data_IF_848998526509
#
_entry.id   IF_848998526509
#
_cell.length_a   1.000
_cell.length_b   1.000
_cell.length_c   1.000
_cell.angle_alpha   90.00
_cell.angle_beta   90.00
_cell.angle_gamma   90.00
#
_symmetry.space_group_name_H-M   'P 1'
#
loop_
_entity.id
_entity.type
_entity.pdbx_description
1 polymer ?
#
# COMPACT_ATOMS: atom_id res chain seq x y z
N UNK A 1 -32.30 3.27 -7.95
CA UNK A 1 -31.85 4.57 -7.36
C UNK A 1 -32.91 5.30 -5.91
N UNK A 2 -33.54 5.33 -6.27
CA UNK A 2 -35.24 5.65 -5.41
C UNK A 2 -34.97 5.22 -4.18
N UNK A 3 -35.23 3.29 -4.43
CA UNK A 3 -35.40 2.56 -3.69
C UNK A 3 -34.11 2.06 -2.66
N UNK A 4 -33.25 2.22 -3.59
CA UNK A 4 -31.54 1.88 -2.53
C UNK A 4 -31.52 3.13 -1.59
N UNK A 5 -31.61 4.39 -1.85
CA UNK A 5 -31.45 5.12 -0.94
C UNK A 5 -32.50 5.20 0.27
N UNK A 6 -33.09 4.64 0.32
CA UNK A 6 -34.32 4.16 1.36
C UNK A 6 -33.70 3.27 2.69
N UNK A 7 -32.66 2.56 1.93
CA UNK A 7 -31.75 1.45 2.64
C UNK A 7 -30.40 2.06 3.38
N UNK A 8 -30.40 3.36 3.02
CA UNK A 8 -29.51 3.90 3.45
C UNK A 8 -29.29 5.17 4.79
N UNK A 9 -28.12 4.87 5.48
CA UNK A 9 -28.32 5.83 6.70
C UNK A 9 -28.36 7.25 5.33
N UNK A 10 -28.97 8.45 6.47
CA UNK A 10 -28.90 9.97 5.54
C UNK A 10 -27.67 10.77 5.14
N UNK A 11 -27.82 11.34 4.33
CA UNK A 11 -26.67 12.48 3.91
C UNK A 11 -27.05 13.14 2.97
N UNK A 12 -25.90 13.85 2.40
CA UNK A 12 -25.84 14.68 1.45
C UNK A 12 -26.39 14.43 0.14
N UNK A 13 -27.02 15.20 -0.76
CA UNK A 13 -27.96 14.96 -2.19
C UNK A 13 -26.45 15.40 -2.96
N UNK A 14 -25.59 14.31 -3.66
CA UNK A 14 -24.68 14.51 -4.68
C UNK A 14 -24.95 14.90 -6.10
N UNK A 15 -24.31 14.85 -6.90
CA UNK A 15 -24.66 15.39 -8.33
C UNK A 15 -24.54 14.53 -9.37
N UNK A 16 -25.23 14.80 -10.50
CA UNK A 16 -24.71 13.40 -11.36
C UNK A 16 -23.80 13.01 -11.38
N UNK A 17 -23.62 11.79 -11.88
CA UNK A 17 -22.07 11.33 -12.23
C UNK A 17 -20.61 11.52 -11.32
N UNK A 18 -20.89 12.49 -10.69
CA UNK A 18 -19.55 12.92 -10.16
C UNK A 18 -20.19 13.10 -8.69
N UNK A 19 -20.93 12.80 -7.69
CA UNK A 19 -21.59 12.84 -6.45
C UNK A 19 -21.44 14.06 -5.96
N UNK A 20 -20.92 13.96 -4.44
CA UNK A 20 -20.42 15.11 -4.17
C UNK A 20 -19.31 15.70 -3.92
N UNK A 21 -18.04 15.14 -4.38
CA UNK A 21 -17.20 15.03 -4.54
C UNK A 21 -16.14 16.79 -4.96
N UNK A 22 -17.06 17.75 -5.84
CA UNK A 22 -16.58 18.55 -5.91
C UNK A 22 -17.08 19.52 -5.05
N UNK A 23 -17.41 19.43 -3.91
CA UNK A 23 -17.98 20.14 -2.38
C UNK A 23 -17.17 19.62 -1.49
N UNK A 24 -15.86 18.79 -1.50
CA UNK A 24 -15.32 18.32 -0.61
C UNK A 24 -13.65 19.01 -0.38
N UNK A 25 -13.89 19.80 -1.46
CA UNK A 25 -12.50 21.19 -1.50
C UNK A 25 -10.89 20.31 -1.51
N UNK A 26 -10.17 21.02 -0.56
CA UNK A 26 -8.44 20.66 -0.62
C UNK A 26 -8.41 19.82 0.26
N UNK A 27 -9.34 19.78 1.36
CA UNK A 27 -9.16 19.16 2.65
C UNK A 27 -10.48 17.85 2.93
N UNK A 28 -10.53 16.88 2.15
CA UNK A 28 -11.69 16.24 1.88
C UNK A 28 -12.09 16.00 3.17
N UNK A 29 -10.97 14.84 4.15
CA UNK A 29 -11.20 14.55 5.30
C UNK A 29 -11.84 15.33 6.60
N UNK A 30 -11.77 17.18 6.20
CA UNK A 30 -12.05 17.96 7.41
C UNK A 30 -13.56 18.35 7.03
N UNK A 31 -13.84 18.01 5.33
CA UNK A 31 -15.46 18.36 5.38
C UNK A 31 -16.47 17.10 5.61
N UNK A 32 -15.57 16.19 5.31
CA UNK A 32 -16.66 14.95 5.46
C UNK A 32 -16.81 15.00 7.43
N UNK A 33 -15.91 15.62 7.96
CA UNK A 33 -16.01 15.53 9.37
C UNK A 33 -17.42 16.65 9.77
N UNK A 34 -16.90 17.52 9.32
CA UNK A 34 -18.40 18.59 9.05
C UNK A 34 -19.59 18.05 9.16
N UNK A 35 -19.74 17.33 8.22
CA UNK A 35 -20.99 16.49 7.32
C UNK A 35 -21.43 15.72 8.74
N UNK A 36 -20.97 15.20 9.47
CA UNK A 36 -20.92 14.51 10.85
C UNK A 36 -21.99 15.15 11.55
N UNK A 37 -21.56 16.70 12.09
CA UNK A 37 -22.27 17.66 12.81
C UNK A 37 -23.93 17.40 11.97
N UNK A 38 -24.40 17.54 10.70
CA UNK A 38 -25.12 17.42 10.09
C UNK A 38 -26.24 16.10 10.21
N UNK A 39 -25.12 15.14 9.71
CA UNK A 39 -25.92 13.92 9.48
C UNK A 39 -26.15 12.74 10.47
N UNK A 40 -25.08 13.04 11.63
CA UNK A 40 -24.90 11.85 12.37
C UNK A 40 -23.30 11.34 12.24
N UNK A 41 -23.12 10.36 13.33
CA UNK A 41 -21.95 9.35 13.09
C UNK A 41 -21.82 8.96 12.09
N UNK A 42 -23.16 8.28 11.65
CA UNK A 42 -22.84 7.21 10.43
C UNK A 42 -23.99 7.86 9.36
N UNK A 43 -23.29 8.17 7.96
CA UNK A 43 -23.84 8.59 6.89
C UNK A 43 -23.40 8.47 5.36
N UNK A 44 -24.36 8.66 4.78
CA UNK A 44 -24.05 8.18 3.18
C UNK A 44 -23.36 9.44 2.32
N UNK A 45 -22.73 9.05 1.46
CA UNK A 45 -21.87 9.97 0.76
C UNK A 45 -21.63 9.42 -0.80
N UNK A 46 -22.01 10.16 -1.65
CA UNK A 46 -22.37 9.64 -3.20
C UNK A 46 -20.45 10.29 -3.23
N UNK A 47 -19.41 9.40 -3.55
CA UNK A 47 -18.41 9.78 -4.29
C UNK A 47 -18.30 9.57 -5.70
N UNK A 48 -18.26 10.27 -6.71
CA UNK A 48 -18.34 10.13 -8.23
C UNK A 48 -20.00 8.73 -8.29
N UNK A 49 -19.87 7.85 -9.06
CA UNK A 49 -21.07 6.82 -9.07
C UNK A 49 -21.24 5.87 -8.02
N UNK A 50 -20.33 5.56 -6.55
CA UNK A 50 -20.34 4.98 -5.88
C UNK A 50 -20.99 5.81 -4.56
N UNK A 51 -21.74 4.82 -3.83
CA UNK A 51 -22.06 5.25 -2.44
C UNK A 51 -21.43 4.77 -1.12
N UNK A 52 -21.23 5.71 -0.57
CA UNK A 52 -20.08 5.21 0.61
C UNK A 52 -20.52 5.58 1.84
N UNK A 53 -20.75 4.76 2.47
CA UNK A 53 -20.83 4.84 4.24
C UNK A 53 -19.57 5.45 5.02
N UNK A 54 -19.71 6.29 5.56
CA UNK A 54 -19.30 7.31 6.36
C UNK A 54 -19.08 6.93 7.53
N UNK A 55 -18.07 6.26 8.74
CA UNK A 55 -18.00 6.45 9.86
C UNK A 55 -17.17 7.83 10.27
N UNK A 56 -17.78 8.43 11.35
CA UNK A 56 -17.29 9.39 11.96
C UNK A 56 -17.19 9.81 13.48
N UNK A 57 -17.39 8.44 14.09
CA UNK A 57 -17.21 8.36 15.62
C UNK A 57 -16.48 7.23 15.84
N UNK A 58 -15.91 7.00 16.91
CA UNK A 58 -14.90 5.95 17.63
C UNK A 58 -15.93 4.89 17.44
N UNK A 59 -17.15 4.86 17.91
CA UNK A 59 -18.28 3.50 18.30
C UNK A 59 -18.49 2.65 17.17
N UNK A 60 -18.62 3.93 16.00
CA UNK A 60 -19.34 3.09 14.61
C UNK A 60 -17.82 2.24 13.91
N UNK A 61 -16.85 2.95 14.24
CA UNK A 61 -15.80 2.57 13.71
C UNK A 61 -15.10 1.22 14.16
N UNK A 62 -15.31 1.36 15.14
CA UNK A 62 -14.82 0.26 16.27
C UNK A 62 -15.54 -1.19 16.08
N UNK A 63 -17.24 -0.68 16.06
CA UNK A 63 -18.02 -2.17 16.05
C UNK A 63 -17.88 -2.41 14.36
N UNK A 64 -17.61 -1.40 13.39
CA UNK A 64 -17.43 -2.16 12.03
C UNK A 64 -16.66 -2.75 11.87
N UNK A 65 -15.45 -2.45 12.22
CA UNK A 65 -14.16 -3.29 12.22
C UNK A 65 -13.73 -4.52 12.58
N UNK A 66 -14.72 -4.73 13.71
CA UNK A 66 -14.94 -6.48 14.20
C UNK A 66 -15.26 -7.51 14.02
N UNK A 67 -16.35 -6.52 12.54
CA UNK A 67 -17.27 -7.60 11.84
C UNK A 67 -16.77 -8.40 9.98
N UNK A 68 -16.67 -9.34 10.08
CA UNK A 68 -16.03 -10.02 9.37
C UNK A 68 -16.69 -9.13 7.82
N UNK A 69 -18.12 -8.57 7.84
CA UNK A 69 -19.01 -7.99 6.70
C UNK A 69 -17.83 -6.52 6.64
N UNK A 70 -17.12 -6.39 7.03
CA UNK A 70 -16.29 -4.64 6.40
C UNK A 70 -15.26 -5.40 6.09
N UNK A 71 -14.36 -6.69 5.61
CA UNK A 71 -13.09 -6.95 5.28
C UNK A 71 -12.95 -6.84 3.94
N UNK A 72 -14.28 -6.70 3.51
CA UNK A 72 -14.14 -6.14 1.88
C UNK A 72 -13.52 -5.01 1.44
N UNK A 73 -12.82 -5.47 0.57
CA UNK A 73 -11.96 -4.25 -0.47
C UNK A 73 -12.77 -3.43 -1.66
N UNK A 74 -12.68 -2.31 -2.26
CA UNK A 74 -13.60 -1.74 -3.32
C UNK A 74 -12.41 -2.69 -4.22
N UNK A 75 -13.36 -3.43 -5.33
CA UNK A 75 -12.82 -4.14 -6.56
C UNK A 75 -11.53 -3.21 -7.73
N UNK A 76 -12.05 -2.18 -7.55
CA UNK A 76 -11.27 -1.20 -8.91
C UNK A 76 -10.35 0.13 -7.42
N UNK A 77 -9.23 -0.22 -7.03
CA UNK A 77 -7.98 0.49 -6.26
C UNK A 77 -7.89 1.33 -7.66
N UNK A 78 -7.24 2.34 -6.74
CA UNK A 78 -6.46 3.22 -7.94
C UNK A 78 -5.16 2.00 -8.34
N UNK A 79 -4.65 1.32 -7.82
CA UNK A 79 -3.07 0.39 -7.61
C UNK A 79 -3.75 -0.65 -8.81
N UNK A 80 -4.66 -1.90 -8.76
CA UNK A 80 -5.26 -2.39 -9.96
C UNK A 80 -5.90 -1.23 -11.07
N UNK A 81 -6.26 0.23 -11.14
CA UNK A 81 -6.34 0.59 -12.27
C UNK A 81 -4.81 1.18 -13.01
N UNK A 82 -3.75 1.34 -12.19
CA UNK A 82 -2.63 2.22 -12.56
C UNK A 82 -1.59 0.56 -13.54
N UNK A 83 -2.00 -0.24 -12.06
CA UNK A 83 -0.49 -1.34 -12.61
C UNK A 83 -1.52 -2.65 -12.29
N UNK A 84 -0.92 -3.72 -13.24
CA UNK A 84 -1.18 -5.01 -13.35
C UNK A 84 -0.32 -5.89 -12.48
N UNK A 85 -0.03 -5.65 -11.35
CA UNK A 85 0.50 -6.20 -10.05
C UNK A 85 -0.84 -6.87 -9.33
N UNK A 86 -0.57 -7.99 -8.77
CA UNK A 86 -2.12 -8.07 -7.64
C UNK A 86 -1.31 -7.97 -6.64
N UNK A 87 -1.63 -7.11 -6.02
CA UNK A 87 -1.02 -6.85 -4.19
C UNK A 87 -1.98 -7.36 -2.78
N UNK A 88 -1.08 -7.72 -2.03
CA UNK A 88 -2.06 -8.07 -1.04
C UNK A 88 -2.85 -7.54 -0.52
N UNK A 89 -3.13 -5.53 -0.84
CA UNK A 89 -3.58 -4.62 0.16
C UNK A 89 -4.77 -4.46 -0.68
N UNK A 90 -4.83 -5.51 -2.06
CA UNK A 90 -6.13 -5.21 -2.99
C UNK A 90 -7.43 -6.34 -3.09
N UNK A 91 -6.38 -7.57 -2.48
CA UNK A 91 -7.31 -8.88 -2.96
C UNK A 91 -8.40 -9.04 -1.58
N UNK A 92 -9.00 -10.13 -2.05
CA UNK A 92 -10.01 -10.25 -0.98
C UNK A 92 -10.48 -11.77 -0.81
N UNK A 93 -10.95 -12.11 0.08
CA UNK A 93 -11.87 -13.51 0.48
C UNK A 93 -10.11 -14.11 0.69
N UNK A 94 -10.75 -15.86 0.43
CA UNK A 94 -9.49 -16.85 0.88
C UNK A 94 -8.08 -16.70 0.30
N UNK A 95 -8.03 -16.19 -0.62
CA UNK A 95 -6.70 -15.69 -1.34
C UNK A 95 -5.94 -14.71 -0.52
N UNK A 96 -6.95 -13.47 0.36
CA UNK A 96 -5.94 -12.59 1.06
C UNK A 96 -5.71 -12.97 2.15
N UNK A 97 -6.74 -13.49 2.74
CA UNK A 97 -6.43 -14.59 3.96
C UNK A 97 -4.81 -15.48 3.99
N UNK A 98 -4.88 -16.58 3.14
CA UNK A 98 -3.83 -17.41 2.63
C UNK A 98 -2.55 -16.65 2.21
N UNK A 99 -2.44 -15.19 1.82
CA UNK A 99 -1.34 -14.47 1.74
C UNK A 99 -1.07 -13.94 2.31
N UNK A 100 -1.58 -13.21 3.15
CA UNK A 100 -1.64 -12.56 4.80
C UNK A 100 -0.90 -13.03 5.52
N UNK A 101 -1.80 -14.92 5.78
CA UNK A 101 -1.01 -15.82 6.74
C UNK A 101 0.30 -15.85 6.55
N UNK A 102 0.62 -16.21 5.42
CA UNK A 102 2.10 -16.73 4.63
C UNK A 102 3.16 -15.67 5.07
N UNK A 103 2.21 -14.47 4.81
CA UNK A 103 3.89 -13.43 4.36
C UNK A 103 3.60 -12.97 6.38
N UNK A 104 2.78 -13.24 7.06
CA UNK A 104 2.92 -12.90 8.75
C UNK A 104 4.08 -14.35 9.11
N UNK A 105 3.91 -15.84 8.94
CA UNK A 105 4.77 -16.16 8.88
C UNK A 105 5.86 -16.31 8.66
N UNK A 106 6.03 -16.11 7.42
CA UNK A 106 7.52 -15.40 6.88
C UNK A 106 8.24 -14.78 7.52
N UNK A 107 7.66 -13.30 7.89
CA UNK A 107 7.96 -12.00 8.15
C UNK A 107 8.01 -12.80 9.80
N UNK A 108 7.53 -13.41 10.52
CA UNK A 108 7.95 -14.02 12.02
C UNK A 108 9.13 -14.73 12.22
N UNK A 109 8.95 -15.64 11.05
CA UNK A 109 10.46 -16.37 11.38
C UNK A 109 11.77 -15.43 11.08
N UNK A 110 11.79 -14.78 10.26
CA UNK A 110 12.65 -14.03 9.35
C UNK A 110 13.33 -12.92 10.95
N UNK A 111 12.27 -12.86 11.84
CA UNK A 111 12.41 -11.96 12.91
C UNK A 111 11.86 -10.66 13.17
N UNK A 112 10.53 -10.56 12.57
CA UNK A 112 10.48 -9.72 12.85
C UNK A 112 9.34 -9.50 14.01
N UNK A 113 9.44 -8.12 14.58
CA UNK A 113 8.78 -8.29 15.78
C UNK A 113 10.26 -9.36 17.34
N UNK A 114 11.15 -9.37 17.08
CA UNK A 114 12.13 -10.28 17.57
C UNK A 114 13.22 -8.92 18.05
N UNK A 115 14.49 -9.66 19.07
CA UNK A 115 15.84 -8.50 18.92
C UNK A 115 16.30 -8.11 18.13
N UNK A 116 16.55 -9.31 17.09
CA UNK A 116 16.95 -9.43 15.85
C UNK A 116 16.90 -8.41 14.79
N UNK A 117 15.37 -8.24 14.94
CA UNK A 117 14.76 -6.94 14.26
C UNK A 117 14.90 -5.37 14.67
N UNK A 118 15.03 -5.19 15.99
CA UNK A 118 15.66 -4.82 17.06
C UNK A 118 17.09 -4.18 17.09
N UNK A 119 18.00 -4.77 16.59
CA UNK A 119 19.57 -4.71 16.37
C UNK A 119 19.38 -3.55 15.26
N UNK A 120 18.75 -4.70 14.11
CA UNK A 120 19.10 -3.84 12.97
C UNK A 120 18.85 -2.46 12.73
N UNK A 121 17.21 -2.17 13.32
CA UNK A 121 17.08 -0.77 13.46
C UNK A 121 18.00 0.22 14.40
N UNK A 122 18.45 -0.79 15.52
CA UNK A 122 20.30 0.55 16.00
C UNK A 122 20.61 0.86 15.25
N UNK A 123 20.97 -0.63 14.22
CA UNK A 123 22.37 -0.04 13.43
C UNK A 123 22.00 0.99 12.24
N UNK A 124 20.75 0.82 11.78
CA UNK A 124 20.39 2.36 10.91
C UNK A 124 20.02 3.37 11.36
N UNK A 125 20.01 3.28 12.59
CA UNK A 125 19.41 4.56 13.63
C UNK A 125 20.71 5.28 13.29
N UNK A 126 21.68 4.55 13.84
CA UNK A 126 23.63 4.89 13.89
C UNK A 126 23.94 5.51 12.64
N UNK A 127 23.87 4.37 11.67
CA UNK A 127 24.04 5.12 10.23
C UNK A 127 23.31 6.70 9.73
N UNK A 128 22.32 6.89 10.03
CA UNK A 128 21.03 8.02 10.29
C UNK A 128 21.61 8.88 11.02
N UNK A 129 22.57 8.96 11.85
CA UNK A 129 22.70 9.91 13.49
C UNK A 129 24.25 10.13 12.74
N UNK A 130 24.69 9.71 11.95
CA UNK A 130 26.32 9.58 11.49
C UNK A 130 26.33 10.65 10.35
N UNK A 131 25.42 10.27 9.56
CA UNK A 131 24.78 11.31 8.00
C UNK A 131 24.57 12.53 8.50
N UNK A 132 23.65 12.92 9.74
CA UNK A 132 23.09 13.62 10.32
C UNK A 132 24.40 14.64 10.75
N UNK A 133 25.09 14.31 11.81
CA UNK A 133 26.18 14.85 11.68
C UNK A 133 27.49 15.22 11.48
N UNK A 134 27.64 14.77 9.87
CA UNK A 134 28.56 15.18 8.73
C UNK A 134 27.63 15.91 8.25
N UNK A 135 26.76 16.78 7.99
CA UNK A 135 26.42 17.83 7.55
C UNK A 135 26.74 18.91 8.49
N UNK A 136 27.93 18.81 9.85
CA UNK A 136 28.53 20.08 10.23
C UNK A 136 27.39 21.43 10.63
N UNK A 137 26.12 21.11 10.85
CA UNK A 137 25.27 22.18 11.60
C UNK A 137 24.36 23.38 9.96
N UNK A 138 24.99 22.78 9.04
CA UNK A 138 23.88 23.55 7.70
C UNK A 138 22.69 22.83 7.79
N UNK A 139 21.85 23.99 7.15
CA UNK A 139 20.28 23.47 7.20
C UNK A 139 20.44 21.80 6.06
N UNK A 140 19.90 21.30 6.62
CA UNK A 140 19.11 19.88 5.49
C UNK A 140 17.48 19.64 5.58
N UNK A 141 17.22 18.91 4.75
CA UNK A 141 16.04 18.50 4.44
C UNK A 141 16.37 17.02 4.94
N UNK A 142 15.54 16.82 6.05
CA UNK A 142 15.62 15.44 6.62
C UNK A 142 14.88 14.24 6.50
N UNK A 143 13.79 14.39 5.27
CA UNK A 143 13.38 13.66 4.34
C UNK A 143 14.22 13.24 3.72
N UNK A 144 15.36 13.40 3.03
CA UNK A 144 16.47 13.10 2.42
C UNK A 144 17.22 12.06 3.02
N UNK A 145 17.67 12.13 4.24
CA UNK A 145 17.82 10.77 5.39
C UNK A 145 16.99 9.83 5.91
N UNK A 146 15.75 10.36 6.43
CA UNK A 146 14.99 9.70 6.74
C UNK A 146 14.11 8.68 6.30
N UNK A 147 13.75 8.87 4.86
CA UNK A 147 13.09 8.05 4.40
C UNK A 147 14.21 7.08 3.50
N UNK A 148 15.60 7.24 3.28
CA UNK A 148 16.36 6.01 3.01
C UNK A 148 16.55 5.12 4.39
N UNK A 149 16.40 5.53 5.53
CA UNK A 149 17.08 4.81 6.69
C UNK A 149 15.69 4.35 6.97
N UNK A 150 14.09 4.41 7.41
CA UNK A 150 13.26 3.79 7.39
C UNK A 150 12.82 3.08 6.70
N UNK A 151 13.04 3.02 5.21
CA UNK A 151 12.78 1.72 3.96
C UNK A 151 14.30 0.94 4.10
N UNK A 152 15.44 1.01 4.21
CA UNK A 152 16.46 0.29 4.54
C UNK A 152 15.98 -1.26 5.74
N UNK A 153 15.39 -0.77 6.72
CA UNK A 153 14.85 -1.71 7.30
C UNK A 153 14.09 -3.14 6.64
N UNK A 154 12.91 -2.21 5.88
CA UNK A 154 12.41 -2.80 5.38
C UNK A 154 13.10 -3.86 4.08
N UNK A 155 14.11 -3.04 3.46
CA UNK A 155 14.89 -4.03 2.51
C UNK A 155 15.37 -4.52 2.58
N UNK A 156 15.58 -5.00 4.14
CA UNK A 156 16.77 -5.72 4.73
C UNK A 156 15.65 -7.10 5.17
N UNK A 157 14.47 -6.92 5.65
CA UNK A 157 13.44 -7.74 5.52
C UNK A 157 13.16 -8.60 4.19
N UNK A 158 13.16 -7.71 3.40
CA UNK A 158 13.01 -8.36 1.90
C UNK A 158 13.90 -9.16 0.72
N UNK A 159 15.14 -8.38 0.91
CA UNK A 159 16.20 -8.47 0.10
C UNK A 159 16.77 -9.26 0.93
N UNK A 160 16.91 -9.29 1.73
CA UNK A 160 18.45 -9.67 2.49
C UNK A 160 19.48 -8.87 3.27
N UNK A 161 19.44 -7.36 2.41
CA UNK A 161 20.06 -6.16 2.62
C UNK A 161 19.75 -5.09 2.76
N UNK A 162 20.86 -3.89 2.88
CA UNK A 162 20.36 -2.86 2.93
C UNK A 162 20.50 -2.37 1.28
N UNK A 163 19.73 -1.23 1.22
CA UNK A 163 20.42 -0.57 0.21
C UNK A 163 21.45 1.19 0.25
N UNK A 164 22.25 0.84 -0.37
CA UNK A 164 23.74 1.82 0.38
C UNK A 164 22.55 3.34 -0.77
N UNK A 165 22.67 4.46 0.60
CA UNK A 165 21.90 5.57 0.17
C UNK A 165 22.40 6.19 -0.92
N UNK A 166 23.58 6.06 -1.18
CA UNK A 166 24.61 6.79 -2.75
C UNK A 166 24.02 5.70 -3.85
N UNK A 167 23.54 4.49 -3.69
CA UNK A 167 23.30 3.79 -4.89
C UNK A 167 22.34 3.78 -5.97
N UNK A 168 22.21 4.21 -7.53
CA UNK A 168 21.25 4.01 -8.20
C UNK A 168 20.02 3.64 -7.88
N UNK A 169 19.85 2.63 -7.61
CA UNK A 169 18.66 1.92 -7.37
C UNK A 169 18.34 2.35 -5.99
N UNK A 170 18.86 2.86 -5.25
CA UNK A 170 18.15 3.40 -3.45
C UNK A 170 17.09 4.62 -4.09
N UNK A 171 17.88 5.52 -5.46
CA UNK A 171 17.40 6.75 -5.54
C UNK A 171 16.13 6.51 -6.61
N UNK A 172 16.05 5.61 -6.95
CA UNK A 172 14.88 4.92 -7.91
C UNK A 172 13.74 4.98 -6.70
N UNK A 173 14.08 4.25 -5.63
CA UNK A 173 12.96 3.98 -4.75
C UNK A 173 12.50 5.08 -4.40
N UNK A 174 13.24 6.09 -3.55
CA UNK A 174 13.29 7.06 -2.87
C UNK A 174 12.40 8.19 -3.73
N UNK A 175 12.64 8.31 -4.68
CA UNK A 175 12.09 9.04 -5.86
C UNK A 175 10.62 8.73 -6.01
N UNK A 176 10.20 7.07 -6.10
CA UNK A 176 8.88 6.40 -6.13
C UNK A 176 7.74 6.93 -4.58
N UNK A 177 8.67 6.55 -3.62
CA UNK A 177 8.21 6.93 -2.57
C UNK A 177 7.87 8.37 -2.08
N UNK A 178 8.52 8.72 -2.64
CA UNK A 178 8.19 10.48 -2.69
C UNK A 178 6.90 10.97 -3.63
N UNK A 179 6.85 10.38 -4.82
CA UNK A 179 5.81 10.51 -5.62
C UNK A 179 4.81 10.37 -5.43
N UNK A 180 4.85 8.61 -4.90
CA UNK A 180 3.25 7.86 -4.05
C UNK A 180 2.75 8.44 -3.00
N UNK A 181 3.80 8.94 -2.30
CA UNK A 181 2.93 10.31 -1.02
C UNK A 181 2.64 11.09 -0.89
N UNK A 182 2.73 12.48 -2.28
CA UNK A 182 2.71 13.27 -2.75
C UNK A 182 1.41 13.48 -3.81
N UNK A 183 1.16 12.57 -4.40
CA UNK A 183 0.02 12.32 -5.10
C UNK A 183 -0.79 11.04 -4.12
N UNK A 184 -0.64 10.79 -3.39
CA UNK A 184 -1.80 9.57 -2.59
C UNK A 184 -3.17 9.92 -2.56
N UNK A 185 -3.55 11.52 -2.27
CA UNK A 185 -4.51 12.10 -1.89
C UNK A 185 -5.48 11.90 -2.85
N UNK A 186 -4.90 12.62 -4.20
CA UNK A 186 -5.42 12.69 -5.39
C UNK A 186 -5.53 11.43 -6.21
N UNK A 187 -4.73 10.13 -5.92
CA UNK A 187 -5.02 8.82 -6.38
C UNK A 187 -6.27 7.86 -5.97
N UNK A 188 -6.26 8.20 -4.79
CA UNK A 188 -7.51 8.31 -3.44
C UNK A 188 -8.88 8.52 -4.67
N UNK A 189 -9.11 9.55 -4.59
CA UNK A 189 -9.86 10.59 -4.96
C UNK A 189 -10.55 10.19 -6.77
N UNK A 190 -9.21 9.76 -7.52
CA UNK A 190 -9.76 9.39 -8.71
C UNK A 190 -10.15 8.25 -8.79
N UNK A 191 -9.93 7.34 -7.85
CA UNK A 191 -10.25 5.64 -7.60
C UNK A 191 -11.71 5.22 -7.12
N UNK A 192 -12.51 6.50 -6.53
CA UNK A 192 -13.43 6.72 -6.40
C UNK A 192 -14.41 6.90 -7.67
N UNK A 193 -13.95 7.48 -8.83
CA UNK A 193 -14.57 7.90 -9.85
C UNK A 193 -15.08 6.65 -10.72
N UNK A 194 -15.75 7.02 -11.38
CA UNK A 194 -16.20 5.75 -12.82
C UNK A 194 -14.88 5.24 -13.33
N UNK A 195 -14.80 3.69 -13.80
CA UNK A 195 -13.23 3.43 -13.70
C UNK A 195 -13.11 4.13 -15.55
N UNK A 196 -14.14 4.35 -16.15
CA UNK A 196 -13.83 4.78 -17.60
C UNK A 196 -12.54 6.03 -17.13
N UNK A 197 -13.52 6.97 -16.38
CA UNK A 197 -12.98 8.43 -15.97
C UNK A 197 -11.19 8.36 -15.55
N UNK A 198 -11.32 7.25 -14.23
CA UNK A 198 -9.94 7.13 -13.91
C UNK A 198 -8.65 6.83 -14.97
N UNK A 199 -9.18 5.81 -15.82
CA UNK A 199 -8.28 5.26 -17.27
C UNK A 199 -7.79 6.42 -17.81
N UNK A 200 -8.60 7.05 -17.95
CA UNK A 200 -8.37 8.20 -19.14
C UNK A 200 -8.02 9.55 -18.57
N UNK A 201 -7.96 9.39 -17.30
CA UNK A 201 -7.62 10.58 -15.86
C UNK A 201 -5.70 10.56 -15.75
N UNK A 202 -5.74 9.13 -15.58
CA UNK A 202 -4.44 8.39 -15.57
C UNK A 202 -3.17 8.24 -16.32
N UNK A 203 -3.95 7.65 -17.26
CA UNK A 203 -3.35 8.09 -18.90
C UNK A 203 -3.16 9.68 -19.72
N UNK A 204 -4.41 10.65 -19.61
CA UNK A 204 -4.00 11.87 -19.91
C UNK A 204 -2.47 12.61 -19.11
N UNK A 205 -2.76 12.46 -17.47
CA UNK A 205 -2.14 13.73 -16.27
C UNK A 205 -0.84 12.83 -15.87
N UNK A 206 -0.46 12.47 -16.44
CA UNK A 206 0.73 11.45 -16.15
C UNK A 206 1.11 11.35 -14.61
N UNK A 207 -0.28 11.39 -14.28
CA UNK A 207 -0.39 11.15 -12.71
C UNK A 207 0.34 9.87 -12.30
N UNK A 208 0.90 8.87 -12.76
CA UNK A 208 1.34 7.36 -12.65
C UNK A 208 2.78 7.67 -13.16
N UNK A 209 3.69 7.55 -12.45
CA UNK A 209 5.33 7.46 -13.33
C UNK A 209 5.62 5.89 -13.72
N UNK A 210 4.83 5.40 -14.89
CA UNK A 210 4.70 4.21 -14.96
C UNK A 210 6.47 3.31 -15.46
N UNK A 211 7.29 4.68 -15.91
CA UNK A 211 8.98 4.10 -16.38
C UNK A 211 9.12 4.20 -14.67
N UNK A 212 9.65 4.75 -14.09
CA UNK A 212 9.58 4.39 -12.63
C UNK A 212 9.00 3.41 -12.34
N UNK A 213 7.66 3.13 -11.80
CA UNK A 213 7.17 1.95 -12.01
C UNK A 213 7.84 0.80 -12.12
N UNK A 214 7.59 0.56 -13.83
CA UNK A 214 8.57 -0.67 -14.67
C UNK A 214 10.29 -0.25 -13.89
N UNK A 215 10.67 0.34 -13.64
CA UNK A 215 12.33 0.18 -13.23
C UNK A 215 12.36 -0.26 -11.60
N UNK A 216 11.47 0.04 -11.03
CA UNK A 216 11.17 -0.55 -9.70
C UNK A 216 10.62 -1.98 -9.40
N UNK A 217 9.62 -2.18 -10.57
CA UNK A 217 9.29 -3.75 -10.63
C UNK A 217 10.50 -4.29 -11.81
N UNK A 218 11.77 -3.98 -12.35
CA UNK A 218 12.81 -4.17 -12.58
C UNK A 218 13.20 -4.73 -11.69
N UNK A 219 13.91 -4.21 -10.97
CA UNK A 219 14.97 -4.17 -9.52
C UNK A 219 14.41 -5.70 -8.85
N UNK A 220 13.08 -5.47 -8.23
CA UNK A 220 12.26 -6.41 -7.86
C UNK A 220 12.47 -7.81 -8.93
N UNK A 221 12.08 -8.11 -9.76
CA UNK A 221 12.91 -9.20 -11.01
C UNK A 221 13.87 -9.81 -10.81
N UNK A 222 14.77 -8.78 -10.97
CA UNK A 222 16.33 -8.77 -10.54
C UNK A 222 16.57 -9.34 -9.54
N UNK A 223 15.85 -8.64 -7.82
CA UNK A 223 15.78 -9.72 -6.85
C UNK A 223 15.79 -11.16 -6.82
N UNK A 224 14.29 -11.37 -7.13
CA UNK A 224 13.78 -12.58 -7.01
C UNK A 224 14.78 -13.58 -8.08
N UNK A 225 14.98 -12.75 -9.42
CA UNK A 225 16.12 -14.02 -9.48
C UNK A 225 17.23 -14.28 -9.19
N UNK A 226 17.91 -13.25 -8.67
CA UNK A 226 19.15 -13.86 -7.94
C UNK A 226 19.01 -14.96 -6.13
N UNK A 227 17.89 -14.63 -5.60
CA UNK A 227 17.36 -15.30 -5.24
C UNK A 227 16.91 -16.89 -5.33
N UNK A 228 16.08 -16.60 -6.15
CA UNK A 228 15.78 -18.15 -7.23
C UNK A 228 17.05 -19.03 -7.15
N UNK A 229 18.41 -18.50 -8.06
CA UNK A 229 19.31 -19.15 -8.11
C UNK A 229 20.21 -19.70 -7.15
N UNK A 230 19.63 -18.77 -5.97
CA UNK A 230 20.43 -18.85 -4.29
C UNK A 230 19.96 -19.73 -3.57
N UNK A 231 18.48 -19.95 -3.63
CA UNK A 231 17.60 -20.57 -2.79
C UNK A 231 18.25 -21.73 -1.80
N UNK A 232 18.05 -21.51 -0.66
CA UNK A 232 17.90 -22.37 0.35
C UNK A 232 16.91 -22.88 0.82
N UNK A 233 16.49 -23.88 0.81
CA UNK A 233 15.10 -24.15 1.92
C UNK A 233 14.62 -23.97 3.07
N UNK A 234 16.17 -24.46 3.41
CA UNK A 234 16.55 -25.18 4.91
C UNK A 234 16.62 -23.65 5.63
N UNK A 235 17.08 -22.78 5.08
CA UNK A 235 18.03 -21.49 5.28
C UNK A 235 17.54 -20.53 4.58
N UNK A 236 16.35 -19.80 4.94
CA UNK A 236 15.66 -18.44 4.74
C UNK A 236 16.23 -17.25 4.52
N UNK A 237 16.87 -16.97 3.87
CA UNK A 237 17.41 -15.05 4.25
C UNK A 237 16.58 -14.17 4.43
N UNK A 238 15.62 -14.07 3.70
CA UNK A 238 14.53 -13.04 3.95
C UNK A 238 13.24 -13.54 3.14
N UNK A 239 12.38 -12.14 2.85
CA UNK A 239 11.34 -12.68 2.56
C UNK A 239 10.48 -13.11 0.79
N UNK A 240 12.03 -12.33 0.46
CA UNK A 240 11.67 -13.33 -1.16
C UNK A 240 12.29 -14.84 -0.71
N UNK A 241 12.91 -15.24 -0.33
CA UNK A 241 13.54 -16.75 -0.13
C UNK A 241 12.05 -17.38 0.55
N UNK A 242 11.55 -17.10 1.63
CA UNK A 242 10.54 -17.60 2.40
C UNK A 242 9.04 -17.47 1.49
N UNK A 243 9.02 -16.71 0.69
CA UNK A 243 8.10 -16.74 -0.20
C UNK A 243 7.94 -17.64 -1.29
N UNK A 244 9.33 -17.77 -1.93
CA UNK A 244 9.35 -18.88 -2.91
C UNK A 244 9.73 -20.11 -2.51
N UNK A 245 9.95 -20.33 -1.39
CA UNK A 245 10.73 -21.63 -0.94
C UNK A 245 8.40 -22.08 -0.28
N UNK A 246 7.62 -21.08 0.29
CA UNK A 246 6.15 -21.73 0.32
C UNK A 246 5.66 -21.88 -1.06
N UNK A 247 6.20 -20.81 -1.78
CA UNK A 247 5.31 -20.97 -3.33
C UNK A 247 5.80 -22.53 -3.71
N UNK A 248 7.11 -23.16 -3.54
CA UNK A 248 7.31 -24.54 -4.41
C UNK A 248 6.55 -25.64 -3.43
N UNK A 249 6.95 -25.27 -2.04
CA UNK A 249 5.70 -26.60 -1.83
C UNK A 249 4.17 -26.42 -1.65
N UNK A 250 3.77 -25.57 -2.21
CA UNK A 250 2.12 -25.41 -2.76
C UNK A 250 1.83 -25.76 -4.07
N UNK A 251 3.19 -25.02 -4.84
CA UNK A 251 3.01 -25.84 -6.42
C UNK A 251 3.16 -26.89 -6.54
N UNK A 252 3.92 -27.48 -5.52
CA UNK A 252 3.86 -29.18 -5.74
C UNK A 252 2.84 -30.15 -5.02
N UNK A 253 1.64 -29.39 -4.56
CA UNK A 253 0.43 -29.72 -4.21
C UNK A 253 -0.87 -29.76 -4.75
N UNK A 254 -0.56 -28.27 -5.31
CA UNK A 254 -1.64 -28.19 -6.24
C UNK A 254 -1.03 -27.01 -7.35
N UNK A 255 -0.80 -27.59 -9.19
CA UNK A 255 -0.65 -26.18 -9.50
C UNK A 255 -1.23 -25.12 -9.80
N UNK A 256 -2.77 -25.01 -9.33
CA UNK A 256 -3.57 -23.82 -9.34
C UNK A 256 -3.44 -23.02 -7.81
N UNK A 257 -2.30 -23.07 -7.21
CA UNK A 257 -2.08 -22.26 -6.21
C UNK A 257 -2.52 -20.69 -6.08
N UNK A 258 -2.89 -20.24 -5.38
CA UNK A 258 -2.49 -18.68 -5.13
C UNK A 258 -1.40 -18.08 -5.08
N UNK A 259 -0.28 -19.33 -5.34
CA UNK A 259 1.10 -18.69 -4.84
C UNK A 259 1.97 -18.02 -6.03
N UNK A 260 1.58 -17.02 -6.39
CA UNK A 260 1.96 -16.75 -7.98
C UNK A 260 3.47 -15.70 -8.09
N UNK A 261 4.59 -16.13 -8.67
CA UNK A 261 5.78 -14.76 -9.01
C UNK A 261 4.70 -13.13 -8.92
N UNK A 262 3.52 -13.35 -9.61
CA UNK A 262 2.81 -11.71 -9.80
C UNK A 262 2.53 -11.33 -8.61
N UNK A 263 2.39 -11.86 -7.63
CA UNK A 263 1.84 -11.57 -6.15
C UNK A 263 2.98 -11.49 -5.23
N UNK A 264 4.36 -11.65 -6.11
CA UNK A 264 5.38 -11.76 -5.05
C UNK A 264 5.58 -10.40 -5.43
N UNK A 265 5.66 -10.26 -7.11
CA UNK A 265 6.47 -8.76 -7.50
C UNK A 265 5.23 -7.72 -7.05
#
# INVERSE_FOLDING_TARGET
>A
MIQERQRLPSGPVGLPVVGYSPFLGQHPHKAITKLGDKYGSVFTLQLGVNNVVVLNDWESVRDAFNKDAFLGKPLHSAFTVTTKAKSLADENGDVWRDQRRSALQVLRDLGFGKGSMEERIIDEISYLTKCIDETTGEPMDIHEVLIPSMSNNISHLVFGHRLDYNEPRRKIFDKLLDEASSRFSIIGMIAMSPVWFSKIFFKLGNIVNRSGFDAMVSIFESEISSHRKSLDTNNKRDYIDGYLAEMEVRQRKDPNTHFTRQRLL
#
